data_IF_682549521281
#
_entry.id   IF_682549521281
#
_cell.length_a   1.000
_cell.length_b   1.000
_cell.length_c   1.000
_cell.angle_alpha   90.00
_cell.angle_beta   90.00
_cell.angle_gamma   90.00
#
_symmetry.space_group_name_H-M   'P 1'
#
loop_
_entity.id
_entity.type
_entity.pdbx_description
1 polymer ?
#
# COMPACT_ATOMS: atom_id res chain seq x y z
N UNK A 1 -7.34 -1.22 -25.20
CA UNK A 1 -6.85 -2.60 -24.93
C UNK A 1 -7.97 -3.21 -24.12
N UNK A 2 -8.79 -4.19 -24.64
CA UNK A 2 -9.81 -5.44 -24.05
C UNK A 2 -9.17 -5.98 -22.92
N UNK A 3 -10.26 -5.55 -21.75
CA UNK A 3 -10.02 -6.52 -20.74
C UNK A 3 -10.38 -7.87 -20.83
N UNK A 4 -9.08 -8.61 -20.19
CA UNK A 4 -9.30 -9.60 -20.33
C UNK A 4 -10.50 -10.87 -19.75
N UNK A 5 -11.06 -10.29 -18.96
CA UNK A 5 -12.09 -11.17 -18.27
C UNK A 5 -13.42 -10.53 -17.86
N UNK A 6 -14.32 -10.51 -18.04
CA UNK A 6 -15.85 -10.60 -17.69
C UNK A 6 -16.07 -10.54 -16.12
N UNK A 7 -16.74 -10.02 -15.45
CA UNK A 7 -17.04 -9.73 -13.82
C UNK A 7 -17.56 -11.08 -13.77
N UNK A 8 -18.58 -11.49 -14.56
CA UNK A 8 -18.63 -12.92 -14.19
C UNK A 8 -17.83 -14.14 -14.12
N UNK A 9 -16.83 -14.09 -15.13
CA UNK A 9 -15.50 -15.13 -15.40
C UNK A 9 -14.76 -14.87 -13.76
N UNK A 10 -14.69 -13.79 -13.52
CA UNK A 10 -13.70 -13.14 -12.13
C UNK A 10 -14.57 -14.08 -11.16
N UNK A 11 -16.43 -13.73 -10.85
CA UNK A 11 -16.21 -14.02 -10.22
C UNK A 11 -16.76 -15.36 -10.35
N UNK A 12 -17.21 -16.39 -11.21
CA UNK A 12 -16.93 -17.86 -11.31
C UNK A 12 -15.54 -18.96 -10.67
N UNK A 13 -14.54 -17.72 -11.23
CA UNK A 13 -13.14 -18.09 -10.21
C UNK A 13 -12.94 -18.25 -9.08
N UNK A 14 -13.73 -17.13 -8.48
CA UNK A 14 -13.30 -16.97 -7.16
C UNK A 14 -14.16 -18.28 -6.52
N UNK A 15 -15.28 -17.96 -6.65
CA UNK A 15 -16.21 -19.10 -6.21
C UNK A 15 -16.09 -20.86 -6.30
N UNK A 16 -15.56 -21.06 -7.45
CA UNK A 16 -15.10 -22.39 -7.91
C UNK A 16 -13.80 -22.55 -6.97
N UNK A 17 -12.79 -21.93 -6.60
CA UNK A 17 -11.57 -22.30 -6.37
C UNK A 17 -11.46 -22.60 -4.81
N UNK A 18 -11.16 -23.68 -4.28
CA UNK A 18 -11.52 -23.76 -3.02
C UNK A 18 -10.08 -23.11 -1.99
N UNK A 19 -9.13 -22.75 -2.66
CA UNK A 19 -7.46 -22.54 -2.64
C UNK A 19 -7.13 -21.25 -2.88
N UNK A 20 -7.93 -20.01 -2.07
CA UNK A 20 -7.63 -18.90 -2.58
C UNK A 20 -7.23 -18.12 -1.56
N UNK A 21 -6.07 -16.83 -2.32
CA UNK A 21 -6.20 -15.68 -1.04
C UNK A 21 -5.77 -14.37 -1.83
N UNK A 22 -6.71 -13.46 -1.12
CA UNK A 22 -7.28 -11.95 -1.83
C UNK A 22 -5.29 -11.26 -0.32
N UNK A 23 -5.21 -10.62 -1.68
CA UNK A 23 -3.98 -9.14 -0.64
C UNK A 23 -4.55 -8.67 -1.25
N UNK A 24 -4.89 -7.37 -0.71
CA UNK A 24 -5.39 -5.76 -1.28
C UNK A 24 -4.85 -4.78 -0.63
N UNK A 25 -4.48 -3.60 -1.15
CA UNK A 25 -4.12 -2.46 -0.38
C UNK A 25 -5.56 -1.98 0.22
N UNK A 26 -5.31 -0.65 0.97
CA UNK A 26 -6.57 0.01 1.74
C UNK A 26 -6.81 1.09 1.28
N UNK A 27 -6.22 1.86 1.02
CA UNK A 27 -6.58 3.35 1.06
C UNK A 27 -6.14 3.39 -1.21
N UNK A 28 -7.28 4.29 -1.18
CA UNK A 28 -7.75 3.79 -3.20
C UNK A 28 -8.22 2.64 -3.22
N UNK A 29 -8.38 1.90 -2.60
CA UNK A 29 -9.45 0.10 -3.02
C UNK A 29 -10.35 0.10 -1.84
N UNK A 30 -10.72 0.32 -1.02
CA UNK A 30 -11.69 0.34 -0.27
C UNK A 30 -12.01 1.28 0.82
N UNK A 31 -10.85 2.16 1.17
CA UNK A 31 -11.23 3.50 1.82
C UNK A 31 -10.87 4.61 0.99
N UNK A 32 -11.61 5.28 -0.15
CA UNK A 32 -11.16 6.39 -0.25
C UNK A 32 -10.22 7.48 -0.63
N UNK A 33 -9.62 7.72 -1.54
CA UNK A 33 -8.03 8.70 -0.96
C UNK A 33 -8.77 10.31 -0.46
N UNK A 34 -8.34 10.49 0.83
CA UNK A 34 -9.19 11.27 1.11
C UNK A 34 -7.10 12.60 1.60
N UNK A 35 -7.71 14.00 1.91
CA UNK A 35 -6.47 15.13 2.09
C UNK A 35 -6.15 14.91 3.57
N UNK A 36 -7.28 14.65 4.70
CA UNK A 36 -6.77 14.44 6.05
C UNK A 36 -7.28 12.93 6.30
N UNK A 37 -5.74 12.06 6.93
CA UNK A 37 -6.05 11.04 6.83
C UNK A 37 -6.96 10.76 8.12
N UNK A 38 -7.29 11.37 9.29
CA UNK A 38 -8.08 11.48 10.21
C UNK A 38 -9.68 11.30 9.76
N UNK A 39 -9.78 11.77 8.15
CA UNK A 39 -11.63 11.47 7.97
C UNK A 39 -11.60 10.26 6.96
N UNK A 40 -10.41 9.43 6.96
CA UNK A 40 -10.65 7.92 6.81
C UNK A 40 -11.93 7.69 7.19
N UNK A 41 -13.13 6.67 6.28
CA UNK A 41 -13.92 5.67 6.32
C UNK A 41 -13.89 4.53 5.73
N UNK A 42 -14.24 3.57 7.01
CA UNK A 42 -14.26 2.19 5.85
C UNK A 42 -16.11 1.95 5.67
N UNK A 43 -16.87 1.07 4.88
CA UNK A 43 -17.73 0.64 5.16
C UNK A 43 -17.83 -0.35 5.99
N UNK A 44 -19.20 -0.26 6.80
CA UNK A 44 -19.37 -1.66 7.41
C UNK A 44 -19.48 -2.41 7.60
N UNK A 45 -20.62 -3.10 6.29
CA UNK A 45 -20.89 -4.36 5.97
C UNK A 45 -19.57 -4.16 5.06
N UNK A 46 -18.47 -4.00 5.01
CA UNK A 46 -16.75 -4.46 3.84
C UNK A 46 -16.66 -4.74 5.07
N UNK A 47 -16.72 -4.06 6.55
CA UNK A 47 -15.63 -5.36 7.07
C UNK A 47 -16.42 -6.47 7.71
N UNK A 48 -17.89 -6.24 8.04
CA UNK A 48 -18.33 -7.91 7.94
C UNK A 48 -18.37 -8.69 7.04
N UNK A 49 -17.91 -8.22 5.50
CA UNK A 49 -17.67 -9.25 4.74
C UNK A 49 -16.59 -9.87 4.61
N UNK A 50 -15.21 -9.07 5.02
CA UNK A 50 -13.86 -9.35 5.07
C UNK A 50 -14.00 -10.44 6.21
N UNK A 51 -14.69 -10.31 7.95
CA UNK A 51 -14.67 -11.91 8.05
C UNK A 51 -15.04 -12.93 7.61
N UNK A 52 -15.66 -13.14 6.52
CA UNK A 52 -16.66 -14.02 5.85
C UNK A 52 -15.39 -14.87 5.22
N UNK A 53 -14.44 -14.44 4.43
CA UNK A 53 -13.15 -14.89 4.14
C UNK A 53 -12.38 -15.75 5.12
N UNK A 54 -12.30 -15.41 6.78
CA UNK A 54 -11.50 -15.94 7.34
C UNK A 54 -10.05 -15.96 6.95
N UNK A 55 -9.48 -17.15 6.78
CA UNK A 55 -7.88 -17.22 6.48
C UNK A 55 -7.64 -16.59 5.20
N UNK A 56 -8.74 -16.29 3.88
CA UNK A 56 -8.30 -16.55 2.79
C UNK A 56 -8.24 -14.67 2.43
N UNK A 57 -8.16 -13.97 3.18
CA UNK A 57 -8.43 -11.97 2.53
C UNK A 57 -7.27 -11.79 3.76
N UNK A 58 -6.19 -10.96 3.44
CA UNK A 58 -5.16 -9.98 4.12
C UNK A 58 -5.21 -8.62 3.28
N UNK A 59 -4.70 -8.00 4.46
CA UNK A 59 -4.64 -6.38 3.81
C UNK A 59 -3.33 -6.04 3.52
N UNK A 60 -2.43 -5.37 2.89
CA UNK A 60 -1.39 -5.26 2.31
C UNK A 60 -0.79 -3.72 2.14
N UNK A 61 -1.40 -3.02 3.27
CA UNK A 61 -0.89 -1.42 3.11
C UNK A 61 0.19 -0.78 3.72
N UNK A 62 1.14 0.47 3.44
CA UNK A 62 2.14 1.08 3.72
C UNK A 62 1.79 2.29 5.44
N UNK A 63 0.52 1.93 5.58
CA UNK A 63 -0.54 2.87 6.36
C UNK A 63 0.20 1.59 7.77
N UNK A 64 -0.57 2.09 8.94
CA UNK A 64 -0.49 1.31 10.06
C UNK A 64 -1.75 0.69 10.70
N UNK A 65 -1.95 -0.50 11.63
CA UNK A 65 -2.61 -0.99 12.40
C UNK A 65 -3.41 -0.32 13.52
N UNK A 66 -2.26 0.29 14.12
CA UNK A 66 -2.31 0.73 15.46
C UNK A 66 -2.19 2.65 14.79
N UNK A 67 -2.87 3.38 16.50
CA UNK A 67 -2.45 4.72 15.97
C UNK A 67 -3.51 5.72 15.72
N UNK A 68 -3.29 6.44 16.06
CA UNK A 68 -4.64 7.56 15.83
C UNK A 68 -5.18 7.69 14.59
N UNK A 69 -3.89 7.27 13.50
CA UNK A 69 -4.48 7.37 12.24
C UNK A 69 -4.21 5.76 11.55
N UNK A 70 -4.64 4.91 12.21
CA UNK A 70 -4.19 3.50 11.98
C UNK A 70 -5.72 3.27 11.58
N UNK A 71 -5.68 1.52 10.43
CA UNK A 71 -6.98 0.86 10.23
C UNK A 71 -7.11 0.52 11.15
N UNK A 72 -7.37 0.59 12.42
CA UNK A 72 -7.85 0.02 13.65
C UNK A 72 -8.80 1.26 14.07
N UNK A 73 -8.19 2.49 14.14
CA UNK A 73 -9.34 3.30 14.56
C UNK A 73 -10.17 4.17 13.33
N UNK A 74 -9.86 3.42 12.59
CA UNK A 74 -11.15 3.40 11.29
C UNK A 74 -12.41 2.65 11.61
N UNK A 75 -11.51 1.26 11.43
CA UNK A 75 -12.78 -0.14 12.05
C UNK A 75 -13.58 0.64 13.30
N UNK A 76 -12.67 0.70 14.20
CA UNK A 76 -13.77 1.21 15.65
C UNK A 76 -14.67 2.41 15.31
N UNK A 77 -14.48 3.27 14.83
CA UNK A 77 -15.34 4.52 14.08
C UNK A 77 -16.44 3.63 13.55
N UNK A 78 -16.23 2.97 12.11
CA UNK A 78 -17.22 2.95 11.38
C UNK A 78 -18.26 1.91 11.81
N UNK A 79 -18.02 0.56 13.01
CA UNK A 79 -18.57 -0.05 13.23
C UNK A 79 -19.54 0.33 14.81
N UNK A 80 -19.11 1.47 14.99
CA UNK A 80 -20.47 2.20 16.57
C UNK A 80 -19.61 1.62 17.58
N UNK A 81 -20.16 2.68 18.52
CA UNK A 81 -20.00 1.58 20.25
C UNK A 81 -20.29 0.69 20.65
N UNK A 82 -21.30 0.25 19.94
CA UNK A 82 -22.15 -1.14 20.37
C UNK A 82 -21.45 -2.59 19.65
N UNK A 83 -20.34 -2.22 18.73
CA UNK A 83 -19.85 -3.79 18.43
C UNK A 83 -17.97 -3.44 19.24
N UNK A 84 -17.55 -4.77 19.61
CA UNK A 84 -16.66 -5.11 20.22
C UNK A 84 -15.53 -5.51 18.97
N UNK A 85 -14.87 -4.65 17.86
CA UNK A 85 -14.29 -5.57 16.84
C UNK A 85 -13.02 -6.61 17.81
N UNK A 86 -12.81 -6.52 18.97
CA UNK A 86 -11.81 -7.69 18.88
C UNK A 86 -12.73 -8.41 19.41
N UNK A 87 -13.48 -8.57 20.27
CA UNK A 87 -14.47 -9.89 20.91
C UNK A 87 -14.67 -10.91 19.69
N UNK A 88 -15.45 -9.73 18.62
CA UNK A 88 -15.78 -10.37 17.58
C UNK A 88 -14.69 -10.48 15.98
N UNK A 89 -13.32 -10.41 15.97
CA UNK A 89 -12.83 -10.85 15.47
C UNK A 89 -12.75 -9.72 14.08
N UNK A 90 -13.07 -8.95 13.88
CA UNK A 90 -13.25 -7.81 12.96
C UNK A 90 -12.33 -6.87 12.88
N UNK A 91 -11.24 -6.96 12.76
CA UNK A 91 -10.14 -6.51 12.84
C UNK A 91 -9.44 -6.71 11.00
N UNK A 92 -9.19 -6.13 10.42
CA UNK A 92 -8.36 -6.61 8.91
C UNK A 92 -7.36 -7.31 9.00
N UNK A 93 -7.35 -8.62 9.36
CA UNK A 93 -6.28 -9.43 8.94
C UNK A 93 -4.91 -9.27 7.94
N UNK A 94 -3.32 -8.99 8.48
CA UNK A 94 -2.69 -8.65 7.38
C UNK A 94 -1.56 -8.16 7.55
N UNK A 95 -1.01 -7.13 6.40
CA UNK A 95 0.22 -6.61 7.01
C UNK A 95 0.40 -4.81 6.71
N UNK A 96 0.46 -4.32 7.70
CA UNK A 96 0.86 -2.96 7.77
C UNK A 96 2.31 -2.78 7.55
N UNK A 97 2.66 -1.20 7.67
CA UNK A 97 3.86 -0.80 7.02
C UNK A 97 4.51 -1.42 6.04
N UNK A 98 3.91 -1.44 4.83
CA UNK A 98 4.60 -2.25 3.75
C UNK A 98 4.99 -3.63 4.54
N UNK A 99 4.48 -4.29 4.95
CA UNK A 99 5.11 -5.78 5.19
C UNK A 99 5.53 -6.08 6.16
N UNK A 100 5.51 -5.01 7.43
CA UNK A 100 6.04 -4.60 8.95
C UNK A 100 5.50 -5.96 9.77
N UNK A 101 4.66 -4.89 9.77
CA UNK A 101 3.45 -5.24 11.09
C UNK A 101 2.58 -6.43 10.73
N UNK A 102 2.53 -7.36 10.92
CA UNK A 102 1.62 -8.28 11.19
C UNK A 102 0.41 -8.20 11.88
N UNK A 103 -0.60 -8.17 11.62
CA UNK A 103 -2.51 -8.39 12.89
C UNK A 103 -3.15 -9.48 12.48
N UNK A 104 -3.51 -10.14 13.54
CA UNK A 104 -4.48 -11.01 13.23
C UNK A 104 -5.90 -10.43 13.10
N UNK A 105 -6.87 -10.98 12.79
CA UNK A 105 -8.51 -10.29 13.24
C UNK A 105 -8.50 -10.05 14.51
N UNK A 106 -8.43 -10.32 15.63
CA UNK A 106 -8.71 -10.21 16.64
C UNK A 106 -7.71 -8.36 17.45
N UNK A 107 -7.10 -8.05 16.57
CA UNK A 107 -5.67 -6.94 16.18
C UNK A 107 -4.88 -7.56 17.63
N UNK A 108 -4.53 -8.52 17.27
CA UNK A 108 -3.30 -8.59 17.95
C UNK A 108 -2.19 -8.61 16.71
N UNK A 109 -1.53 -7.88 17.51
CA UNK A 109 0.16 -7.30 16.58
C UNK A 109 1.55 -8.15 16.65
N UNK A 110 2.28 -8.21 15.78
CA UNK A 110 3.31 -8.97 15.62
C UNK A 110 4.28 -8.45 14.93
N UNK A 111 5.40 -8.04 15.04
CA UNK A 111 6.80 -7.45 14.27
C UNK A 111 7.87 -8.07 14.37
N UNK A 112 9.09 -8.91 13.16
CA UNK A 112 9.73 -9.32 13.61
C UNK A 112 10.81 -8.97 12.76
N UNK A 113 12.28 -8.93 12.70
CA UNK A 113 13.60 -8.40 12.05
C UNK A 113 13.79 -7.10 12.38
N UNK A 114 13.27 -6.60 13.51
CA UNK A 114 13.59 -5.04 14.04
C UNK A 114 14.34 -5.10 14.63
N UNK A 115 14.92 -4.24 15.11
CA UNK A 115 16.25 -4.03 16.52
C UNK A 115 15.62 -2.55 17.09
N UNK A 116 15.60 -3.01 18.35
CA UNK A 116 15.49 -1.58 19.51
C UNK A 116 15.81 -0.54 18.97
N UNK A 117 17.33 -0.81 18.80
CA UNK A 117 17.88 0.95 18.31
C UNK A 117 17.15 1.42 16.90
N UNK A 118 16.61 0.35 16.04
CA UNK A 118 16.00 0.94 14.88
C UNK A 118 14.49 1.39 15.07
N UNK A 119 14.15 1.21 15.77
CA UNK A 119 12.68 1.31 16.61
C UNK A 119 12.30 2.65 17.39
N UNK A 120 13.89 2.60 17.91
CA UNK A 120 14.24 3.75 19.05
C UNK A 120 14.74 5.38 17.71
N UNK A 121 15.25 5.23 16.66
CA UNK A 121 15.24 5.81 15.73
C UNK A 121 14.05 6.32 14.73
N UNK A 122 13.57 5.52 14.65
CA UNK A 122 11.94 5.13 14.60
C UNK A 122 11.14 6.59 14.89
N UNK A 123 11.45 6.36 16.23
CA UNK A 123 10.05 7.53 16.99
C UNK A 123 11.23 8.54 17.28
N UNK A 124 12.48 9.02 16.80
CA UNK A 124 12.97 10.25 16.50
C UNK A 124 12.39 10.78 15.19
N UNK A 125 12.33 9.87 13.97
CA UNK A 125 12.38 10.54 12.81
C UNK A 125 10.90 11.86 12.72
N UNK A 126 9.73 11.60 13.54
CA UNK A 126 9.10 12.83 13.38
C UNK A 126 9.49 14.11 14.39
N UNK A 127 10.29 13.86 15.30
CA UNK A 127 10.94 15.23 16.06
C UNK A 127 12.13 16.02 15.04
N UNK A 128 12.64 14.84 14.31
CA UNK A 128 13.86 15.45 13.24
C UNK A 128 13.18 16.31 12.37
N UNK A 129 11.80 15.69 11.69
CA UNK A 129 10.84 16.48 10.49
C UNK A 129 10.67 18.01 11.34
N UNK A 130 10.34 17.73 11.86
CA UNK A 130 9.40 18.88 12.71
C UNK A 130 9.62 20.48 12.67
N UNK A 131 11.11 20.54 13.45
CA UNK A 131 11.81 22.17 12.93
C UNK A 131 12.42 22.41 11.26
N UNK A 132 12.73 21.06 10.65
CA UNK A 132 12.98 21.49 9.00
C UNK A 132 11.68 22.04 8.59
N UNK A 133 10.54 21.10 8.91
CA UNK A 133 9.71 21.76 7.60
C UNK A 133 9.20 22.60 8.27
N UNK A 134 9.19 23.24 9.49
CA UNK A 134 8.85 24.52 10.13
C UNK A 134 9.55 25.73 8.97
N UNK A 135 11.01 25.37 9.49
CA UNK A 135 11.73 26.31 8.63
C UNK A 135 11.18 26.31 6.98
N UNK A 136 11.42 25.22 6.17
CA UNK A 136 10.88 25.02 5.27
C UNK A 136 9.67 26.31 4.95
N UNK A 137 8.40 25.76 5.30
CA UNK A 137 6.98 26.65 5.40
C UNK A 137 7.54 27.92 5.44
N UNK A 138 8.18 28.55 6.32
CA UNK A 138 8.24 29.72 6.82
C UNK A 138 9.35 30.48 5.57
N UNK A 139 10.17 29.62 5.26
CA UNK A 139 10.87 30.34 3.53
C UNK A 139 9.77 30.05 2.57
N UNK A 140 9.31 29.47 2.55
CA UNK A 140 8.51 29.62 1.56
C UNK A 140 7.08 30.49 1.18
N UNK A 141 6.54 30.41 2.78
CA UNK A 141 5.35 31.13 2.72
C UNK A 141 5.58 32.17 3.89
N UNK A 142 6.28 33.50 3.81
CA UNK A 142 7.06 34.31 5.14
C UNK A 142 6.31 35.50 5.45
N UNK A 143 4.92 35.05 4.89
CA UNK A 143 3.77 35.75 5.94
C UNK A 143 3.09 34.93 6.60
N UNK A 144 3.40 33.69 6.59
CA UNK A 144 2.77 32.26 7.35
C UNK A 144 2.14 32.76 8.95
N UNK A 145 1.45 33.04 9.63
CA UNK A 145 1.36 32.84 11.06
C UNK A 145 2.00 31.54 11.70
N UNK A 146 2.46 31.72 12.73
CA UNK A 146 3.17 30.47 13.57
C UNK A 146 2.22 29.49 13.79
N UNK A 147 0.91 30.22 14.04
CA UNK A 147 -0.23 29.08 14.64
C UNK A 147 -0.75 28.35 13.15
N UNK A 148 -0.67 28.94 12.16
CA UNK A 148 -0.95 27.70 11.00
C UNK A 148 0.00 27.06 10.45
N UNK A 149 1.29 27.65 10.68
CA UNK A 149 2.36 26.70 10.57
C UNK A 149 2.45 25.53 11.41
N UNK A 150 2.02 25.45 12.52
CA UNK A 150 1.63 24.39 13.71
C UNK A 150 0.43 23.46 13.40
N UNK A 151 -0.36 24.03 12.90
CA UNK A 151 -1.12 23.60 11.98
C UNK A 151 -1.16 22.72 11.08
N UNK A 152 -0.35 22.94 9.97
CA UNK A 152 0.41 21.95 8.69
C UNK A 152 0.86 21.22 9.01
N UNK A 153 1.92 21.30 10.50
CA UNK A 153 2.66 20.38 10.89
C UNK A 153 2.11 19.26 11.28
N UNK A 154 0.93 19.90 11.88
CA UNK A 154 0.47 18.87 12.57
C UNK A 154 -0.35 17.93 11.94
N UNK A 155 -0.69 18.02 10.62
CA UNK A 155 -1.72 17.49 9.84
C UNK A 155 -0.39 16.81 8.46
N UNK A 156 0.74 17.23 8.48
CA UNK A 156 1.59 16.41 7.45
C UNK A 156 2.58 15.65 7.94
N UNK A 157 3.05 15.73 9.49
CA UNK A 157 3.83 14.81 10.41
C UNK A 157 2.82 13.75 10.85
N UNK A 158 3.06 12.95 10.06
CA UNK A 158 2.42 11.24 10.46
C UNK A 158 3.66 10.75 11.44
N UNK A 159 3.30 10.49 12.58
CA UNK A 159 3.76 9.99 13.89
C UNK A 159 3.19 8.24 13.74
N UNK A 160 3.97 7.46 13.08
CA UNK A 160 3.66 6.50 12.89
C UNK A 160 4.90 5.85 13.50
N UNK A 161 4.63 4.46 13.69
CA UNK A 161 5.97 3.61 14.67
C UNK A 161 6.26 3.11 13.78
N UNK A 162 6.51 2.35 12.72
CA UNK A 162 7.24 1.62 11.71
C UNK A 162 7.29 2.63 10.02
N UNK A 163 6.49 3.74 10.29
CA UNK A 163 6.29 4.16 8.88
C UNK A 163 6.13 5.48 9.19
N UNK A 164 7.28 6.40 9.88
CA UNK A 164 6.62 8.11 9.97
C UNK A 164 6.87 8.47 8.51
N UNK A 165 6.24 9.43 8.33
CA UNK A 165 5.49 9.98 6.98
C UNK A 165 5.78 11.62 7.09
N UNK A 166 6.26 12.15 5.76
CA UNK A 166 5.70 13.43 5.78
C UNK A 166 4.87 13.44 4.51
N UNK A 167 3.20 13.92 4.63
CA UNK A 167 2.18 14.44 4.04
C UNK A 167 1.96 15.60 3.12
N UNK A 168 1.94 15.52 2.18
CA UNK A 168 2.65 17.12 0.86
C UNK A 168 0.77 17.84 1.02
N UNK A 169 -0.39 16.90 1.03
CA UNK A 169 -1.52 17.73 0.95
C UNK A 169 -1.97 19.05 1.05
N UNK A 170 -1.76 19.30 2.43
CA UNK A 170 -1.90 19.72 3.17
C UNK A 170 -1.35 21.80 2.64
N UNK A 171 -0.03 20.93 2.03
CA UNK A 171 0.88 22.35 1.80
C UNK A 171 0.41 22.63 0.22
N UNK A 172 0.19 21.68 -0.71
CA UNK A 172 -0.83 21.65 -2.27
C UNK A 172 -2.29 22.27 -2.09
N UNK A 173 -3.05 22.36 -1.03
CA UNK A 173 -3.81 22.91 -0.70
C UNK A 173 -3.95 24.72 -0.67
N UNK A 174 -2.63 25.23 -0.06
CA UNK A 174 -2.06 26.78 0.77
C UNK A 174 -1.52 27.03 -1.45
N UNK A 175 -0.78 26.16 -1.48
CA UNK A 175 -0.46 26.46 -3.22
C UNK A 175 -1.07 26.73 -4.44
N UNK A 176 -2.33 25.81 -3.90
CA UNK A 176 -3.78 25.41 -4.70
C UNK A 176 -3.07 24.86 -6.35
N UNK A 177 -3.26 25.68 -7.49
CA UNK A 177 -3.45 24.88 -8.85
C UNK A 177 -1.63 25.39 -9.31
N UNK A 178 -1.56 25.94 -8.89
CA UNK A 178 -0.01 26.59 -9.21
C UNK A 178 0.95 25.43 -8.90
N UNK A 179 0.88 24.40 -9.98
CA UNK A 179 2.14 23.43 -10.16
C UNK A 179 4.00 23.53 -10.09
N UNK A 180 3.75 24.30 -10.06
CA UNK A 180 5.54 24.46 -10.10
C UNK A 180 5.79 24.82 -8.76
N UNK A 181 5.11 25.64 -8.18
CA UNK A 181 5.33 25.58 -6.89
C UNK A 181 5.03 23.92 -6.01
N UNK A 182 4.22 23.51 -6.51
CA UNK A 182 4.17 21.95 -5.71
C UNK A 182 5.55 21.61 -6.37
N UNK A 183 6.06 21.48 -7.20
CA UNK A 183 7.53 20.86 -7.42
C UNK A 183 8.55 21.00 -6.89
N UNK A 184 8.27 22.98 -6.51
CA UNK A 184 9.07 23.41 -5.14
C UNK A 184 9.31 22.84 -3.80
N UNK A 185 7.72 22.66 -3.36
CA UNK A 185 7.27 22.25 -2.31
C UNK A 185 7.94 20.44 -2.07
N UNK A 186 7.91 19.68 -2.87
CA UNK A 186 8.07 18.55 -3.43
C UNK A 186 9.45 18.30 -3.37
N UNK A 187 10.33 19.18 -4.17
CA UNK A 187 12.01 18.83 -3.91
C UNK A 187 12.92 19.19 -2.47
N UNK A 188 11.74 20.67 -1.70
CA UNK A 188 12.52 20.74 -0.39
C UNK A 188 12.06 19.72 0.62
N UNK A 189 10.62 18.99 0.50
CA UNK A 189 10.42 17.72 1.65
C UNK A 189 10.95 16.70 1.12
N UNK A 190 11.17 16.07 0.13
CA UNK A 190 12.53 15.17 -0.60
C UNK A 190 13.47 15.41 0.27
N UNK A 191 14.45 16.84 -0.21
CA UNK A 191 15.79 16.93 0.43
C UNK A 191 15.77 16.88 1.81
N UNK A 192 14.73 17.53 2.40
CA UNK A 192 15.00 16.92 3.83
C UNK A 192 14.46 15.85 4.30
N UNK A 193 13.72 15.10 4.03
CA UNK A 193 13.92 13.69 4.24
C UNK A 193 15.13 12.94 3.72
N UNK A 194 15.71 13.00 2.78
CA UNK A 194 17.24 12.47 2.28
C UNK A 194 17.89 13.19 3.88
N UNK A 195 18.07 14.14 3.94
CA UNK A 195 18.93 14.74 5.21
C UNK A 195 19.19 13.87 6.12
N UNK A 196 17.91 13.77 6.56
CA UNK A 196 17.26 12.47 8.13
C UNK A 196 17.74 11.19 7.50
N UNK A 197 17.79 10.54 6.63
CA UNK A 197 18.36 9.71 6.06
C UNK A 197 19.39 9.64 6.32
N UNK A 198 20.53 10.68 6.23
CA UNK A 198 22.19 10.97 6.03
C UNK A 198 22.17 10.55 7.71
N UNK A 199 21.60 10.87 8.62
CA UNK A 199 22.10 11.05 10.14
C UNK A 199 21.85 9.47 10.52
N UNK A 200 21.43 8.48 9.98
CA UNK A 200 21.45 6.97 10.02
C UNK A 200 22.62 7.31 9.79
N UNK A 201 23.99 7.70 9.18
CA UNK A 201 24.82 7.00 8.87
C UNK A 201 25.65 7.18 10.02
N UNK A 202 25.57 8.39 10.59
CA UNK A 202 26.24 8.31 12.24
C UNK A 202 25.89 7.84 13.17
N UNK A 203 24.64 7.51 12.93
CA UNK A 203 24.03 6.08 13.95
C UNK A 203 24.64 4.90 14.21
N UNK A 204 25.15 5.25 12.70
CA UNK A 204 25.67 3.12 12.84
C UNK A 204 24.34 2.47 12.36
N UNK A 205 23.26 3.10 11.38
CA UNK A 205 22.24 2.41 10.55
C UNK A 205 22.15 2.62 9.24
N UNK A 206 23.28 3.15 8.90
CA UNK A 206 23.69 3.35 7.56
C UNK A 206 22.49 2.28 6.06
N UNK A 207 22.32 1.42 7.05
CA UNK A 207 21.49 0.26 5.78
C UNK A 207 20.31 -0.32 6.56
N UNK A 208 19.73 0.46 7.70
CA UNK A 208 18.55 0.00 8.07
C UNK A 208 17.45 0.71 7.37
N UNK A 209 17.58 1.73 7.06
CA UNK A 209 16.12 2.54 6.58
C UNK A 209 16.41 2.76 4.76
N UNK A 210 15.15 3.17 4.24
CA UNK A 210 15.22 3.88 2.76
C UNK A 210 13.70 4.49 2.80
N UNK A 211 13.81 5.79 2.18
CA UNK A 211 12.78 6.31 1.72
C UNK A 211 12.27 6.08 0.37
N UNK A 212 10.34 5.85 1.06
CA UNK A 212 9.21 4.91 0.45
C UNK A 212 8.71 6.50 -0.59
N UNK A 213 8.62 7.01 -1.83
CA UNK A 213 7.52 7.76 -2.11
C UNK A 213 6.54 7.29 -2.98
N UNK A 214 5.52 7.92 -2.59
CA UNK A 214 4.37 7.85 -2.74
C UNK A 214 3.59 8.81 -3.36
N UNK A 215 2.77 8.66 -5.12
CA UNK A 215 3.53 7.21 -6.35
C UNK A 215 4.45 8.01 -6.25
N UNK A 216 5.80 6.93 -6.86
CA UNK A 216 6.78 7.03 -7.41
C UNK A 216 6.49 6.24 -8.83
N UNK A 217 7.61 7.34 -9.40
CA UNK A 217 8.53 6.46 -11.19
C UNK A 217 9.35 5.28 -10.75
N UNK A 218 8.79 4.54 -10.01
CA UNK A 218 10.06 3.47 -10.45
C UNK A 218 11.95 3.59 -8.84
N UNK A 219 12.29 3.18 -9.69
CA UNK A 219 13.79 2.78 -8.76
C UNK A 219 15.13 3.07 -9.94
N UNK A 220 16.11 3.90 -9.47
CA UNK A 220 17.53 3.93 -10.20
C UNK A 220 18.64 3.89 -8.35
N UNK A 221 19.11 3.07 -8.99
CA UNK A 221 20.31 2.54 -7.96
C UNK A 221 19.60 2.49 -6.56
N UNK A 222 18.49 1.74 -6.55
CA UNK A 222 17.58 1.38 -5.31
C UNK A 222 17.03 2.68 -4.59
N UNK A 223 17.20 3.50 -5.21
CA UNK A 223 16.55 5.27 -4.88
C UNK A 223 15.25 5.18 -5.52
N UNK A 224 14.17 5.50 -4.97
CA UNK A 224 13.06 5.64 -5.71
C UNK A 224 12.83 7.21 -6.63
N UNK A 225 12.13 6.94 -7.01
CA UNK A 225 11.75 8.11 -8.16
C UNK A 225 10.82 9.28 -7.69
N UNK A 226 10.81 10.57 -7.45
CA UNK A 226 9.76 11.67 -7.29
C UNK A 226 9.23 11.59 -8.23
N UNK A 227 7.95 11.63 -8.39
CA UNK A 227 7.15 12.09 -9.21
C UNK A 227 6.54 13.40 -9.21
N UNK A 228 7.20 14.64 -10.04
CA UNK A 228 6.67 16.18 -9.84
C UNK A 228 5.39 16.18 -10.38
N UNK A 229 4.69 17.14 -9.60
CA UNK A 229 3.73 17.82 -10.37
C UNK A 229 4.04 18.16 -11.28
N UNK A 230 2.54 18.12 -12.33
CA UNK A 230 2.51 18.75 -13.55
C UNK A 230 1.34 19.74 -14.14
N UNK A 231 0.98 20.36 -14.83
CA UNK A 231 -0.78 20.85 -14.87
C UNK A 231 -1.91 20.04 -14.43
N UNK A 232 -1.71 18.43 -14.74
CA UNK A 232 -2.59 17.76 -15.02
C UNK A 232 -2.34 16.53 -13.31
N UNK A 233 -1.46 16.64 -13.14
CA UNK A 233 -1.04 15.29 -12.07
C UNK A 233 -0.68 16.42 -10.88
N UNK A 234 -0.75 16.01 -9.50
CA UNK A 234 -0.49 16.05 -8.03
C UNK A 234 1.04 15.50 -7.92
N UNK A 235 1.53 14.64 -8.92
CA UNK A 235 2.32 13.81 -8.56
C UNK A 235 2.76 12.89 -7.06
N UNK A 236 3.51 12.86 -6.64
CA UNK A 236 4.24 12.94 -5.21
C UNK A 236 3.65 13.20 -3.75
N UNK A 237 2.76 12.59 -2.78
CA UNK A 237 2.28 13.12 -2.04
C UNK A 237 2.43 12.99 -0.20
N UNK A 238 3.31 11.63 -0.68
CA UNK A 238 3.71 11.35 0.81
C UNK A 238 5.16 10.80 0.39
N UNK A 239 6.28 11.15 1.33
CA UNK A 239 7.38 10.07 1.62
C UNK A 239 7.02 9.47 3.38
N UNK A 240 7.75 8.52 3.24
CA UNK A 240 7.94 7.38 4.00
C UNK A 240 9.15 6.85 4.61
N UNK A 241 9.69 7.11 5.58
CA UNK A 241 10.54 6.63 6.30
C UNK A 241 10.47 5.49 6.68
N UNK A 242 11.24 4.22 6.32
CA UNK A 242 10.61 2.69 6.11
C UNK A 242 11.79 2.14 6.13
N UNK A 243 11.72 0.93 7.16
CA UNK A 243 12.89 0.04 7.62
C UNK A 243 13.20 -0.71 6.39
N UNK A 244 14.70 -0.77 6.19
CA UNK A 244 15.07 -1.59 4.62
C UNK A 244 14.20 -2.99 4.26
N UNK A 245 13.46 -3.18 3.30
CA UNK A 245 13.25 -4.54 2.89
C UNK A 245 11.93 -4.23 3.10
N UNK A 246 11.16 -3.12 3.88
CA UNK A 246 9.93 -3.11 4.34
C UNK A 246 9.10 -2.85 2.26
N UNK A 247 8.56 -3.60 1.94
CA UNK A 247 8.45 -3.76 0.41
C UNK A 247 7.15 -4.36 0.16
N UNK A 248 5.76 -4.09 -0.29
CA UNK A 248 4.90 -4.75 -0.31
C UNK A 248 5.38 -6.26 -0.62
N UNK A 249 5.94 -6.54 -2.12
CA UNK A 249 6.31 -7.31 -2.59
C UNK A 249 6.96 -8.62 -1.42
N UNK A 250 7.85 -8.17 -0.66
CA UNK A 250 8.35 -9.14 0.34
C UNK A 250 7.01 -9.50 1.48
N UNK A 251 6.45 -8.28 1.37
CA UNK A 251 4.94 -8.37 2.30
C UNK A 251 4.03 -9.53 1.41
N UNK A 252 3.72 -9.91 0.36
CA UNK A 252 3.85 -11.04 0.20
C UNK A 252 4.04 -12.19 0.59
N UNK A 253 5.08 -12.80 0.13
CA UNK A 253 6.06 -13.53 0.60
C UNK A 253 5.78 -13.88 2.52
N UNK A 254 5.56 -13.24 3.11
CA UNK A 254 5.15 -13.29 4.51
C UNK A 254 3.65 -13.74 4.55
N UNK A 255 2.77 -13.23 3.76
CA UNK A 255 1.76 -13.63 3.88
C UNK A 255 1.24 -14.81 3.56
N UNK A 256 2.57 -15.59 2.34
CA UNK A 256 1.65 -16.79 1.66
C UNK A 256 2.75 -17.76 2.66
N UNK A 257 3.85 -17.22 3.32
CA UNK A 257 4.50 -18.09 4.40
C UNK A 257 3.42 -18.68 5.49
N UNK A 258 2.26 -17.16 6.07
CA UNK A 258 1.78 -17.21 7.16
C UNK A 258 0.41 -18.66 6.55
N UNK A 259 0.15 -18.10 5.41
CA UNK A 259 -1.58 -18.90 4.72
C UNK A 259 -1.07 -20.25 4.66
N UNK A 260 -0.42 -20.58 4.13
CA UNK A 260 0.50 -22.06 3.61
C UNK A 260 0.65 -22.60 5.22
N UNK A 261 1.57 -21.93 5.91
CA UNK A 261 1.26 -22.84 7.58
C UNK A 261 0.09 -22.70 8.29
N UNK A 262 -0.58 -21.75 8.10
CA UNK A 262 -2.42 -22.14 8.71
C UNK A 262 -3.15 -23.53 7.76
N UNK A 263 -2.77 -23.78 6.89
CA UNK A 263 -3.25 -24.77 6.07
C UNK A 263 -2.78 -25.93 6.30
N UNK A 264 -1.26 -26.10 6.12
CA UNK A 264 -0.66 -27.29 5.89
C UNK A 264 0.38 -27.33 7.11
N UNK A 265 -0.19 -26.60 8.25
CA UNK A 265 0.83 -26.94 9.50
C UNK A 265 2.45 -26.87 9.38
N UNK A 266 2.68 -26.12 8.12
CA UNK A 266 4.09 -25.86 7.98
C UNK A 266 4.21 -25.00 6.96
N UNK A 267 5.02 -23.50 7.65
CA UNK A 267 5.56 -22.66 6.60
C UNK A 267 6.67 -23.16 6.08
N UNK A 268 6.55 -22.61 4.98
CA UNK A 268 7.52 -23.42 3.96
C UNK A 268 8.85 -22.04 3.40
N UNK A 269 8.70 -20.93 4.35
CA UNK A 269 9.61 -20.39 4.41
C UNK A 269 10.70 -20.25 5.80
N UNK A 270 9.86 -20.90 6.84
CA UNK A 270 10.42 -20.79 8.05
C UNK A 270 9.68 -20.28 9.07
N UNK A 271 9.79 -20.74 10.13
CA UNK A 271 8.41 -20.04 11.45
C UNK A 271 8.56 -18.31 11.49
N UNK A 272 10.09 -18.29 11.95
CA UNK A 272 10.48 -16.77 11.82
C UNK A 272 10.39 -15.59 10.58
N UNK A 273 10.30 -16.45 9.54
CA UNK A 273 10.11 -15.85 7.99
C UNK A 273 9.75 -14.27 7.93
N UNK A 274 10.56 -13.23 7.93
CA UNK A 274 10.10 -11.73 7.68
C UNK A 274 10.34 -11.14 6.75
N UNK A 275 10.45 -9.96 6.33
CA UNK A 275 10.20 -9.06 5.40
C UNK A 275 11.78 -8.47 5.05
N UNK A 276 12.26 -9.32 5.68
CA UNK A 276 14.42 -9.15 5.49
C UNK A 276 15.29 -9.98 4.92
N UNK A 277 14.05 -11.69 5.00
CA UNK A 277 14.56 -12.48 4.69
C UNK A 277 14.17 -12.29 3.23
N UNK A 278 13.35 -11.24 2.68
CA UNK A 278 13.08 -11.83 1.80
C UNK A 278 14.06 -11.48 0.03
N UNK A 279 14.18 -12.27 -0.58
CA UNK A 279 14.72 -11.57 -1.77
C UNK A 279 14.23 -10.32 -2.29
N UNK A 280 15.76 -9.83 -2.47
CA UNK A 280 15.38 -8.29 -3.79
C UNK A 280 14.76 -8.29 -4.73
N UNK A 281 15.20 -9.12 -5.51
CA UNK A 281 14.56 -8.57 -7.20
C UNK A 281 12.87 -9.61 -6.94
N UNK A 282 12.25 -8.94 -8.18
CA UNK A 282 11.14 -10.03 -8.70
C UNK A 282 12.34 -11.43 -9.11
N UNK A 283 12.74 -11.51 -10.05
CA UNK A 283 13.27 -13.26 -10.25
C UNK A 283 13.78 -13.88 -8.63
N UNK A 284 14.25 -13.80 -8.38
CA UNK A 284 14.66 -14.06 -7.01
C UNK A 284 13.26 -14.55 -6.16
N UNK A 285 12.21 -13.59 -6.16
CA UNK A 285 11.55 -14.05 -4.82
C UNK A 285 10.74 -15.04 -5.94
N UNK A 286 10.38 -14.60 -7.48
CA UNK A 286 9.73 -16.18 -7.91
C UNK A 286 10.24 -17.56 -7.80
N UNK A 287 11.92 -17.48 -8.09
CA UNK A 287 12.73 -18.66 -7.93
C UNK A 287 12.67 -19.27 -6.39
N UNK A 288 12.69 -18.11 -5.47
CA UNK A 288 12.35 -18.63 -4.27
C UNK A 288 11.27 -19.12 -3.59
N UNK A 289 9.94 -18.83 -3.96
CA UNK A 289 8.85 -19.55 -3.68
C UNK A 289 9.00 -20.99 -4.47
N UNK A 290 9.15 -20.51 -5.72
CA UNK A 290 9.60 -21.95 -6.44
C UNK A 290 10.05 -23.12 -5.82
N UNK A 291 11.64 -22.71 -5.18
CA UNK A 291 12.31 -23.80 -3.83
C UNK A 291 11.35 -24.28 -3.13
N UNK A 292 10.76 -23.05 -2.46
CA UNK A 292 10.03 -23.91 -0.99
C UNK A 292 8.90 -23.96 -1.14
N UNK A 293 7.89 -23.93 -2.35
CA UNK A 293 6.20 -24.02 -1.84
C UNK A 293 5.85 -25.03 -3.11
N UNK A 294 5.19 -26.03 -2.85
CA UNK A 294 4.83 -26.88 -3.73
C UNK A 294 3.60 -26.66 -4.84
N UNK A 295 3.22 -27.21 -5.48
CA UNK A 295 2.32 -26.48 -6.65
C UNK A 295 1.26 -27.05 -6.11
N UNK A 296 1.04 -27.83 -5.35
CA UNK A 296 -0.96 -28.35 -4.89
C UNK A 296 -0.72 -26.99 -3.79
N UNK A 297 0.09 -26.57 -3.24
CA UNK A 297 0.07 -25.61 -2.07
C UNK A 297 -0.08 -24.21 -2.13
N UNK A 298 0.29 -23.81 -3.52
CA UNK A 298 0.32 -22.40 -4.11
C UNK A 298 -1.32 -22.00 -3.95
N UNK A 299 -1.76 -20.96 -3.66
CA UNK A 299 -3.27 -20.48 -3.75
C UNK A 299 -3.01 -19.98 -5.13
N UNK A 300 -4.96 -19.75 -5.26
CA UNK A 300 -4.88 -18.80 -6.16
C UNK A 300 -4.77 -17.82 -5.87
N UNK A 301 -4.14 -16.52 -5.94
CA UNK A 301 -3.76 -15.27 -5.57
C UNK A 301 -4.76 -14.16 -6.45
N UNK A 302 -5.64 -13.38 -5.85
CA UNK A 302 -6.39 -12.17 -5.92
C UNK A 302 -5.66 -10.96 -5.47
N UNK A 303 -4.89 -10.40 -5.93
CA UNK A 303 -4.17 -9.14 -6.16
C UNK A 303 -4.83 -8.07 -6.09
N UNK A 304 -5.03 -7.11 -5.42
CA UNK A 304 -5.76 -5.53 -5.48
C UNK A 304 -5.02 -4.62 -4.91
N UNK A 305 -5.01 -3.31 -6.08
CA UNK A 305 -4.17 -2.21 -5.64
C UNK A 305 -4.81 -1.23 -6.49
N UNK A 306 -4.50 -0.08 -6.15
CA UNK A 306 -4.78 1.16 -6.97
C UNK A 306 -3.86 2.44 -7.91
N UNK A 307 -2.57 1.96 -6.44
CA UNK A 307 -1.55 2.56 -7.27
C UNK A 307 -0.65 2.56 -7.79
N UNK A 308 -0.68 2.66 -9.29
CA UNK A 308 0.43 1.96 -10.13
C UNK A 308 0.78 3.55 -11.14
N UNK A 309 1.96 3.61 -11.43
CA UNK A 309 1.93 4.62 -12.25
C UNK A 309 3.00 4.05 -13.51
N UNK A 310 3.14 4.57 -14.63
CA UNK A 310 3.60 4.48 -16.03
C UNK A 310 3.55 5.93 -16.72
N UNK A 311 4.90 7.07 -17.13
CA UNK A 311 5.27 7.57 -17.48
C UNK A 311 6.21 7.87 -18.92
N UNK A 312 5.56 8.55 -19.41
CA UNK A 312 7.11 8.27 -20.91
C UNK A 312 8.25 9.08 -20.08
N UNK A 313 9.61 8.47 -20.76
CA UNK A 313 10.63 9.32 -20.29
C UNK A 313 10.98 10.42 -21.43
N UNK A 314 11.92 11.63 -20.59
CA UNK A 314 11.91 12.25 -22.56
C UNK A 314 12.60 12.15 -23.52
N UNK A 315 13.56 11.04 -23.29
CA UNK A 315 13.68 10.25 -24.11
C UNK A 315 12.69 9.70 -25.56
N UNK A 316 11.60 10.11 -24.68
CA UNK A 316 9.90 9.54 -25.63
C UNK A 316 10.45 7.58 -25.97
N UNK A 317 11.57 7.17 -26.08
CA UNK A 317 11.78 5.59 -26.28
C UNK A 317 11.56 5.02 -24.90
N UNK A 318 11.26 5.36 -23.87
CA UNK A 318 11.17 4.03 -23.08
C UNK A 318 10.31 4.58 -21.76
N UNK A 319 9.53 4.01 -20.58
CA UNK A 319 8.57 4.63 -19.75
C UNK A 319 9.71 4.26 -18.38
N UNK A 320 9.42 5.31 -17.72
CA UNK A 320 9.44 5.09 -15.81
C UNK A 320 8.18 4.46 -15.72
N UNK A 321 8.38 3.47 -14.62
CA UNK A 321 7.20 2.89 -14.33
C UNK A 321 7.47 2.56 -12.75
N UNK A 322 6.02 2.43 -11.62
CA UNK A 322 6.05 2.95 -10.02
C UNK A 322 4.99 2.93 -9.70
N UNK A 323 4.90 3.04 -8.44
CA UNK A 323 3.82 3.65 -7.51
C UNK A 323 3.67 1.99 -6.78
N UNK A 324 3.23 2.16 -5.22
CA UNK A 324 3.36 1.64 -3.94
C UNK A 324 2.86 0.20 -4.46
N UNK A 325 1.94 -0.07 -4.96
CA UNK A 325 1.38 -1.67 -5.37
C UNK A 325 1.23 -1.79 -6.30
N UNK A 326 2.74 -1.42 -7.46
CA UNK A 326 3.29 -1.82 -8.63
C UNK A 326 4.08 -3.48 -8.23
N UNK A 327 5.14 -4.12 -7.13
CA UNK A 327 6.00 -4.68 -7.25
C UNK A 327 5.27 -6.15 -6.68
N UNK A 328 4.18 -5.93 -5.81
CA UNK A 328 3.27 -6.64 -5.34
C UNK A 328 2.67 -7.25 -6.36
N UNK A 329 1.63 -6.57 -7.50
CA UNK A 329 1.24 -6.78 -8.26
C UNK A 329 1.94 -7.58 -9.23
N UNK A 330 2.98 -7.60 -9.47
CA UNK A 330 3.61 -7.81 -10.46
C UNK A 330 4.77 -9.16 -10.17
N UNK A 331 4.75 -9.18 -8.95
CA UNK A 331 4.77 -10.85 -8.11
C UNK A 331 3.95 -11.50 -8.28
N UNK A 332 2.75 -11.15 -7.72
CA UNK A 332 1.10 -11.73 -7.83
C UNK A 332 1.39 -12.51 -9.27
N UNK A 333 1.11 -11.93 -10.00
CA UNK A 333 1.09 -12.05 -11.77
C UNK A 333 1.89 -12.96 -12.17
N UNK A 334 3.45 -12.81 -11.58
CA UNK A 334 4.36 -13.81 -11.82
C UNK A 334 4.22 -14.69 -11.52
N UNK A 335 4.63 -15.11 -10.28
CA UNK A 335 3.78 -16.20 -9.65
C UNK A 335 2.47 -17.40 -10.41
N UNK A 336 2.00 -16.38 -10.56
CA UNK A 336 0.57 -17.12 -11.31
C UNK A 336 1.75 -17.63 -12.73
N UNK A 337 2.25 -17.13 -13.44
CA UNK A 337 2.87 -17.90 -14.61
C UNK A 337 3.88 -18.55 -13.87
N UNK A 338 4.62 -18.72 -12.84
CA UNK A 338 5.46 -19.92 -12.70
C UNK A 338 4.81 -21.00 -11.99
N UNK A 339 3.26 -21.07 -11.40
CA UNK A 339 3.12 -22.25 -11.12
C UNK A 339 1.82 -22.56 -12.00
N UNK A 340 1.69 -21.82 -13.03
CA UNK A 340 0.54 -21.99 -14.04
C UNK A 340 -0.71 -22.15 -13.39
N UNK A 341 -0.72 -20.82 -12.57
CA UNK A 341 -2.09 -20.60 -11.42
C UNK A 341 -2.82 -19.40 -11.92
N UNK A 342 -3.85 -19.04 -12.42
CA UNK A 342 -4.09 -18.32 -13.13
C UNK A 342 -4.51 -16.95 -11.88
N UNK A 343 -3.98 -16.39 -11.46
CA UNK A 343 -3.90 -15.58 -10.24
C UNK A 343 -4.69 -13.83 -10.95
N UNK A 344 -4.72 -13.77 -10.29
CA UNK A 344 -5.66 -12.62 -10.99
C UNK A 344 -5.45 -11.18 -10.33
N UNK A 345 -5.21 -10.14 -11.01
CA UNK A 345 -4.61 -8.71 -10.85
C UNK A 345 -6.12 -8.11 -11.05
N UNK A 346 -6.20 -7.04 -9.87
CA UNK A 346 -7.27 -5.78 -9.82
C UNK A 346 -7.32 -4.73 -10.12
N UNK A 347 -7.47 -3.87 -11.29
CA UNK A 347 -7.05 -1.99 -10.76
C UNK A 347 -8.30 -1.91 -9.96
N UNK A 348 -8.14 -1.14 -8.69
CA UNK A 348 -9.38 0.13 -8.81
C UNK A 348 -8.98 1.57 -8.70
N UNK A 349 -9.75 2.15 -9.67
CA UNK A 349 -9.16 3.41 -9.89
C UNK A 349 -10.41 4.44 -9.16
N UNK A 350 -8.91 4.83 -8.12
CA UNK A 350 -8.73 5.83 -7.07
C UNK A 350 -9.60 7.26 -7.60
N UNK A 351 -9.39 7.91 -8.38
CA UNK A 351 -9.68 9.13 -9.23
C UNK A 351 -11.00 9.86 -8.62
N UNK A 352 -11.97 8.98 -8.08
CA UNK A 352 -12.64 9.62 -7.47
C UNK A 352 -12.56 9.85 -5.86
N UNK A 353 -11.63 9.82 -5.44
CA UNK A 353 -10.99 10.60 -4.14
C UNK A 353 -10.64 11.73 -3.77
N UNK A 354 -10.40 12.77 -3.09
CA UNK A 354 -9.99 13.96 -2.54
C UNK A 354 -8.57 14.29 -3.59
N UNK A 355 -7.87 13.35 -3.63
CA UNK A 355 -6.62 13.42 -3.88
C UNK A 355 -6.44 12.75 -5.30
N UNK A 356 -5.77 14.29 -6.25
CA UNK A 356 -5.83 13.74 -7.50
C UNK A 356 -5.59 12.20 -8.01
N UNK A 357 -5.56 11.43 -8.96
CA UNK A 357 -4.91 10.34 -9.30
C UNK A 357 -5.73 10.47 -11.21
N UNK A 358 -4.86 9.87 -11.83
CA UNK A 358 -5.12 9.51 -13.33
C UNK A 358 -6.69 8.40 -12.92
N UNK A 359 -7.32 8.97 -14.42
CA UNK A 359 -9.18 8.32 -14.23
C UNK A 359 -8.88 7.40 -15.43
N UNK A 360 -9.30 5.92 -15.28
CA UNK A 360 -9.09 5.34 -16.41
C UNK A 360 -10.39 5.25 -17.48
N UNK A 361 -11.61 6.20 -16.77
CA UNK A 361 -12.71 6.74 -17.17
C UNK A 361 -12.34 7.84 -18.39
N UNK A 362 -11.51 8.73 -17.81
CA UNK A 362 -11.21 10.35 -18.71
C UNK A 362 -9.83 9.72 -19.64
N UNK A 363 -8.61 9.04 -19.11
CA UNK A 363 -7.49 8.93 -19.87
C UNK A 363 -7.23 7.79 -20.17
N UNK A 364 -8.25 6.55 -20.32
CA UNK A 364 -7.91 5.23 -20.63
C UNK A 364 -6.65 4.51 -19.08
N UNK A 365 -5.64 4.32 -19.69
CA UNK A 365 -4.47 3.55 -18.75
C UNK A 365 -3.50 4.28 -18.89
N UNK A 366 -3.84 5.61 -19.46
CA UNK A 366 -2.44 7.14 -19.53
C UNK A 366 -2.23 7.03 -18.19
N UNK A 367 -0.47 7.20 -17.89
CA UNK A 367 0.17 7.70 -16.38
C UNK A 367 -0.54 5.94 -15.41
N UNK A 368 -1.22 5.61 -15.64
CA UNK A 368 -1.15 3.86 -14.77
C UNK A 368 -0.52 3.08 -15.63
N UNK A 369 -0.66 2.70 -16.63
CA UNK A 369 0.67 1.78 -17.54
C UNK A 369 0.52 1.95 -19.37
N UNK A 370 1.21 1.28 -19.85
CA UNK A 370 1.82 1.82 -21.21
C UNK A 370 1.41 0.26 -22.10
N UNK A 371 1.38 0.26 -23.12
CA UNK A 371 1.65 -0.61 -24.19
C UNK A 371 2.17 -1.99 -24.29
N UNK A 372 3.77 -1.55 -23.72
CA UNK A 372 4.83 -2.17 -23.35
C UNK A 372 4.96 -2.69 -21.95
N UNK A 373 4.09 -2.23 -21.00
CA UNK A 373 4.37 -2.74 -19.46
C UNK A 373 4.04 -3.82 -19.47
N UNK A 374 4.61 -4.70 -18.53
CA UNK A 374 4.59 -6.49 -18.43
C UNK A 374 3.45 -6.31 -17.00
N UNK A 375 3.17 -5.51 -16.68
CA UNK A 375 1.78 -5.82 -15.97
C UNK A 375 0.61 -5.33 -15.98
N UNK A 376 -0.40 -6.00 -16.42
CA UNK A 376 -1.61 -6.42 -16.78
C UNK A 376 -2.61 -6.68 -15.60
N UNK A 377 -3.82 -5.78 -15.68
CA UNK A 377 -4.76 -6.04 -15.22
C UNK A 377 -6.30 -7.09 -16.22
N UNK A 378 -6.60 -8.11 -15.32
CA UNK A 378 -7.53 -8.85 -15.30
C UNK A 378 -8.77 -8.65 -15.20
N UNK A 379 -9.04 -7.46 -14.70
CA UNK A 379 -10.23 -7.03 -13.93
C UNK A 379 -9.52 -5.11 -13.43
N UNK A 380 -10.71 -4.22 -13.84
CA UNK A 380 -10.72 -3.00 -13.66
C UNK A 380 -12.13 -2.32 -13.02
N UNK A 381 -12.07 -2.16 -11.92
CA UNK A 381 -13.15 -1.30 -11.46
C UNK A 381 -12.94 0.47 -11.30
N UNK A 382 -13.95 0.36 -12.51
CA UNK A 382 -13.88 2.09 -12.81
C UNK A 382 -14.53 3.10 -12.03
N UNK A 383 -15.50 2.49 -11.04
CA UNK A 383 -16.16 3.61 -10.28
C UNK A 383 -15.57 3.52 -9.30
N UNK A 384 -14.21 3.30 -9.57
CA UNK A 384 -13.24 2.98 -7.81
C UNK A 384 -14.08 2.47 -6.59
N UNK A 385 -13.32 2.82 -5.51
CA UNK A 385 -13.68 2.17 -4.21
C UNK A 385 -15.42 1.27 -4.36
N UNK A 386 -16.13 2.20 -4.17
CA UNK A 386 -17.31 2.23 -4.12
C UNK A 386 -18.34 0.89 -4.75
N UNK A 387 -17.87 0.95 -6.43
CA UNK A 387 -17.85 -0.51 -6.80
C UNK A 387 -16.84 -1.36 -6.36
N UNK A 388 -15.86 -1.06 -5.62
CA UNK A 388 -15.18 -2.50 -5.72
C UNK A 388 -15.81 -2.83 -4.35
N UNK A 389 -16.30 -2.12 -3.09
CA UNK A 389 -16.51 -2.58 -1.75
C UNK A 389 -17.80 -3.38 -2.18
N UNK A 390 -18.75 -2.64 -2.99
CA UNK A 390 -20.40 -3.55 -3.67
C UNK A 390 -19.58 -4.94 -3.61
N UNK A 391 -19.17 -5.41 -4.89
CA UNK A 391 -18.53 -6.49 -5.20
C UNK A 391 -18.04 -7.77 -4.39
N UNK A 392 -17.07 -6.48 -3.62
CA UNK A 392 -16.72 -7.70 -2.28
C UNK A 392 -17.86 -8.08 -1.39
N UNK A 393 -18.22 -7.17 -1.11
CA UNK A 393 -19.64 -7.67 -0.15
C UNK A 393 -20.50 -8.91 -0.90
N UNK A 394 -20.80 -8.52 -2.30
CA UNK A 394 -21.29 -9.82 -2.54
C UNK A 394 -20.84 -11.04 -3.28
N UNK A 395 -19.02 -10.69 -3.26
CA UNK A 395 -18.41 -12.11 -3.72
C UNK A 395 -18.23 -13.05 -2.22
N UNK A 396 -18.15 -12.09 -1.08
CA UNK A 396 -17.57 -12.56 0.43
C UNK A 396 -19.10 -13.33 0.45
N UNK A 397 -20.11 -13.21 0.79
CA UNK A 397 -21.26 -13.48 0.49
C UNK A 397 -22.06 -14.89 -0.06
N UNK A 398 -21.60 -15.07 -1.06
CA UNK A 398 -21.86 -15.90 -2.05
C UNK A 398 -20.93 -17.26 -2.14
N UNK A 399 -19.70 -16.82 -1.51
CA UNK A 399 -18.66 -18.04 -1.29
C UNK A 399 -19.19 -18.33 0.26
N UNK A 400 -19.31 -17.74 1.49
CA UNK A 400 -19.71 -18.07 2.38
C UNK A 400 -21.08 -19.00 2.34
N UNK A 401 -21.44 -18.55 1.40
CA UNK A 401 -22.90 -19.91 1.36
C UNK A 401 -22.54 -20.83 0.50
N UNK A 402 -21.23 -20.84 -0.25
CA UNK A 402 -20.99 -22.31 -1.25
C UNK A 402 -20.09 -22.82 0.44
N UNK A 403 -19.44 -22.33 1.11
CA UNK A 403 -18.52 -23.05 2.07
C UNK A 403 -19.53 -23.87 3.12
N UNK A 404 -20.72 -23.13 3.08
CA UNK A 404 -21.49 -23.45 4.50
C UNK A 404 -22.63 -25.00 4.07
N UNK A 405 -22.67 -25.06 2.68
CA UNK A 405 -22.84 -26.29 2.32
C UNK A 405 -22.55 -27.41 2.22
N UNK A 406 -20.94 -27.30 1.98
CA UNK A 406 -20.39 -28.25 1.88
C UNK A 406 -19.69 -28.97 3.33
#
# INVERSE_FOLDING_TARGET
MSLKTSKLFLNKKILENENILFIQDLDGVCIPLVKDPMTRKLNKDYILAAKLFKNEFCVLTCGEHEGERGVNRIIERSLNSTIDPKKKGLYLQGLAACGVEFQDNKGNISFEGISEKELDFLSQVPLLIKPRFENIIKRLFPYMEQKTIDYHASISICKTKFSPTINFNSLFEIVGNNWEKRVIVQKELHNMMNEIINICEYENLSNSFFLHISPNLGKINEKEIIKYSTQNDIGTTDIQFLLKGAVKDSGVLVLLNNFIGKKTGTKPFGQNFNFRDSPKNLKDKVAFCKKYIQKKDMPLIIGIGDTITSQKKSSGKSYSRGGSDRSFLELIQSLGKEYNNENVIIFVDSSSGEVYRPSTKKTGLEGITDKEDYLKFDFIFQNGPKEYIKWFIEIANQRSLIKNKK
#
